data_IF_287671886451
#
_entry.id   IF_287671886451
#
_cell.length_a   1.000
_cell.length_b   1.000
_cell.length_c   1.000
_cell.angle_alpha   90.00
_cell.angle_beta   90.00
_cell.angle_gamma   90.00
#
_symmetry.space_group_name_H-M   'P 1'
#
loop_
_entity.id
_entity.type
_entity.pdbx_description
1 polymer ?
#
# COMPACT_ATOMS: atom_id res chain seq x y z
N UNK A 1 -5.65 42.92 -11.53
CA UNK A 1 -4.84 44.46 -11.54
C UNK A 1 -4.77 44.89 -13.27
N UNK A 2 -4.69 46.17 -13.82
CA UNK A 2 -5.32 46.56 -14.84
C UNK A 2 -3.52 47.44 -15.36
N UNK A 3 -3.31 46.88 -16.59
CA UNK A 3 -1.98 47.46 -17.44
C UNK A 3 -2.08 48.72 -18.05
N UNK A 4 -1.00 49.38 -18.18
CA UNK A 4 -1.10 50.38 -18.74
C UNK A 4 -2.21 51.06 -19.70
N UNK A 5 -2.97 49.81 -20.50
CA UNK A 5 -3.59 49.40 -21.61
C UNK A 5 -4.86 49.86 -20.98
N UNK A 6 -5.52 49.76 -19.18
CA UNK A 6 -6.37 49.66 -19.19
C UNK A 6 -7.12 48.08 -19.37
N UNK A 7 -6.38 47.20 -19.82
CA UNK A 7 -6.79 45.68 -19.10
C UNK A 7 -7.05 45.25 -18.04
N UNK A 8 -7.58 44.23 -17.39
CA UNK A 8 -7.72 43.10 -16.26
C UNK A 8 -7.03 42.16 -16.87
N UNK A 9 -5.74 41.93 -15.93
CA UNK A 9 -4.54 40.87 -15.91
C UNK A 9 -4.51 40.29 -15.07
N UNK A 10 -4.46 39.16 -14.39
CA UNK A 10 -4.03 38.39 -13.22
C UNK A 10 -2.31 38.59 -13.15
N UNK A 11 -2.24 39.00 -11.99
CA UNK A 11 -0.87 39.31 -11.61
C UNK A 11 -0.10 37.73 -11.63
N UNK A 12 0.38 37.81 -12.48
CA UNK A 12 1.63 36.32 -12.26
C UNK A 12 2.83 36.97 -11.72
N UNK A 13 3.23 36.84 -10.79
CA UNK A 13 4.54 36.62 -9.80
C UNK A 13 5.34 35.16 -10.07
N UNK A 14 6.65 35.47 -10.51
CA UNK A 14 7.25 33.91 -10.72
C UNK A 14 8.18 33.79 -9.61
N UNK A 15 8.06 32.77 -8.73
CA UNK A 15 9.05 32.24 -7.90
C UNK A 15 9.66 31.32 -8.02
N UNK A 16 10.66 31.21 -7.32
CA UNK A 16 12.34 30.18 -7.05
C UNK A 16 11.75 29.50 -6.10
N UNK A 17 11.70 27.89 -6.01
CA UNK A 17 11.28 27.20 -5.35
C UNK A 17 12.26 27.00 -4.08
N UNK A 18 12.54 27.06 -2.91
CA UNK A 18 13.90 27.12 -2.13
C UNK A 18 14.59 25.27 -2.08
N UNK A 19 13.34 24.63 -2.39
CA UNK A 19 13.76 23.01 -2.06
C UNK A 19 14.51 22.88 -3.34
N UNK A 20 13.86 23.34 -4.52
CA UNK A 20 14.29 22.41 -6.10
C UNK A 20 14.86 23.61 -6.60
N UNK A 21 15.49 24.71 -6.33
CA UNK A 21 16.17 26.15 -6.96
C UNK A 21 15.40 25.92 -8.56
N UNK A 22 14.47 25.97 -8.56
CA UNK A 22 13.68 25.74 -10.26
C UNK A 22 12.74 27.00 -10.37
N UNK A 23 12.45 27.67 -11.08
CA UNK A 23 11.13 28.43 -11.12
C UNK A 23 10.18 27.80 -11.71
N UNK A 24 8.85 27.59 -10.52
CA UNK A 24 7.62 27.56 -10.29
C UNK A 24 6.58 27.73 -11.62
N UNK A 25 5.91 27.03 -12.83
CA UNK A 25 5.04 27.97 -13.38
C UNK A 25 3.65 28.29 -13.13
N UNK A 26 2.74 28.42 -13.81
CA UNK A 26 1.56 29.48 -13.69
C UNK A 26 0.87 28.04 -13.60
N UNK A 27 1.27 26.83 -13.97
CA UNK A 27 0.35 25.60 -13.50
C UNK A 27 0.97 24.98 -12.29
N UNK A 28 2.01 25.38 -11.62
CA UNK A 28 2.33 24.49 -10.09
C UNK A 28 1.30 24.91 -8.71
N UNK A 29 0.54 24.21 -9.00
CA UNK A 29 -0.40 24.59 -7.00
C UNK A 29 0.42 24.51 -5.95
N UNK A 30 1.21 25.44 -5.94
CA UNK A 30 1.66 25.50 -4.01
C UNK A 30 1.06 26.48 -3.49
N UNK A 31 1.48 27.05 -2.53
CA UNK A 31 0.41 27.72 -1.16
C UNK A 31 0.55 29.37 -1.52
N UNK A 32 -0.50 30.06 -1.50
CA UNK A 32 -0.07 31.58 -1.87
C UNK A 32 -0.27 32.45 -0.03
N UNK A 33 -0.09 32.96 -0.10
CA UNK A 33 0.22 33.99 1.43
C UNK A 33 -0.36 35.40 0.55
N UNK A 34 -1.41 35.75 0.77
CA UNK A 34 -2.25 37.19 0.57
C UNK A 34 -1.91 38.17 1.66
N UNK A 35 -1.15 39.35 1.98
CA UNK A 35 -1.41 40.10 3.00
C UNK A 35 -2.54 41.25 2.04
N UNK A 36 -3.58 41.22 3.43
CA UNK A 36 -4.21 42.42 2.72
C UNK A 36 -4.37 43.37 3.69
N UNK A 37 -3.58 44.34 3.24
CA UNK A 37 -3.55 46.06 3.91
C UNK A 37 -4.05 46.34 3.99
N UNK A 38 -4.66 47.38 5.30
CA UNK A 38 -5.33 48.28 5.49
C UNK A 38 -4.94 49.91 4.92
N UNK A 39 -5.73 50.71 4.23
CA UNK A 39 -5.56 52.03 3.64
C UNK A 39 -6.23 53.20 4.59
N UNK A 40 -5.63 53.90 4.39
CA UNK A 40 -6.41 55.38 5.12
C UNK A 40 -6.91 55.89 4.13
N UNK A 41 -8.24 56.13 4.38
CA UNK A 41 -9.28 56.19 3.50
C UNK A 41 -9.64 58.15 3.19
N UNK A 42 -8.32 58.98 3.60
CA UNK A 42 -8.28 60.02 3.32
C UNK A 42 -7.11 60.11 2.18
N UNK A 43 -6.22 59.85 2.53
CA UNK A 43 -5.07 60.09 2.34
C UNK A 43 -4.28 58.29 0.98
N UNK A 44 -5.39 57.66 1.01
CA UNK A 44 -5.05 56.45 -0.08
C UNK A 44 -3.57 55.79 0.46
N UNK A 45 -2.94 55.79 2.02
CA UNK A 45 -1.37 55.65 2.04
C UNK A 45 -1.86 53.75 2.79
N UNK A 46 -1.14 53.25 2.51
CA UNK A 46 -1.53 52.36 3.41
C UNK A 46 -0.63 52.19 5.20
N UNK A 47 -1.32 52.21 6.07
CA UNK A 47 -1.20 52.23 7.34
C UNK A 47 -0.12 51.81 8.18
N UNK A 48 0.53 50.32 7.64
CA UNK A 48 1.29 49.66 8.18
C UNK A 48 0.85 48.15 8.85
N UNK A 49 -0.81 48.42 8.99
CA UNK A 49 -1.56 47.09 9.29
C UNK A 49 -1.68 46.10 8.10
N UNK A 50 -1.67 44.99 8.54
CA UNK A 50 -1.96 43.86 7.23
C UNK A 50 -2.73 42.60 7.46
N UNK A 51 -3.76 41.78 7.57
CA UNK A 51 -3.88 40.71 7.82
C UNK A 51 -3.17 39.89 6.45
N UNK A 52 -3.14 38.91 7.12
CA UNK A 52 -2.45 37.43 6.43
C UNK A 52 -3.10 36.13 6.12
N UNK A 53 -3.43 36.00 4.61
CA UNK A 53 -4.25 34.92 4.18
C UNK A 53 -3.54 33.86 3.32
N UNK A 54 -3.21 33.05 4.24
CA UNK A 54 -3.02 31.69 3.64
C UNK A 54 -3.85 30.61 2.82
N UNK A 55 -3.93 30.68 2.15
CA UNK A 55 -4.39 29.63 1.28
C UNK A 55 -3.55 28.04 0.55
N UNK A 56 -3.83 27.39 1.41
CA UNK A 56 -2.96 26.16 0.90
C UNK A 56 -3.45 25.24 0.08
N UNK A 57 -3.73 25.10 -1.03
CA UNK A 57 -3.69 23.67 -2.00
C UNK A 57 -3.49 22.05 -1.45
N UNK A 58 -4.15 21.91 -1.16
CA UNK A 58 -4.02 20.17 -0.32
C UNK A 58 -3.05 19.75 -1.49
N UNK A 59 -1.63 20.09 -2.02
CA UNK A 59 -1.00 19.23 -2.86
C UNK A 59 0.19 18.64 -2.66
N UNK A 60 0.76 19.00 -1.01
CA UNK A 60 1.76 18.06 -0.75
C UNK A 60 1.45 16.30 -0.81
N UNK A 61 0.50 16.34 -0.99
CA UNK A 61 -0.26 14.93 -1.03
C UNK A 61 -0.24 14.35 -2.81
N UNK A 62 -0.24 15.00 -3.26
CA UNK A 62 -0.19 15.05 -5.00
C UNK A 62 1.66 15.08 -5.61
N UNK A 63 2.32 14.96 -5.17
CA UNK A 63 3.57 15.39 -5.33
C UNK A 63 4.43 14.16 -5.55
N UNK A 64 3.93 12.52 -5.19
CA UNK A 64 4.61 11.72 -5.01
C UNK A 64 4.25 10.71 -6.46
N UNK A 65 4.20 11.39 -7.28
CA UNK A 65 3.92 10.79 -8.60
C UNK A 65 5.20 9.78 -9.27
N UNK A 66 5.47 9.10 -7.96
CA UNK A 66 6.36 7.61 -9.05
C UNK A 66 6.16 6.56 -8.21
N UNK A 67 5.77 6.42 -6.99
CA UNK A 67 4.68 5.53 -6.70
C UNK A 67 3.69 5.63 -5.72
N UNK A 68 2.72 5.07 -6.01
CA UNK A 68 1.37 5.49 -5.47
C UNK A 68 1.55 5.13 -3.86
N UNK A 69 1.54 6.49 -3.61
CA UNK A 69 2.16 6.83 -2.01
C UNK A 69 0.61 6.33 -0.72
N UNK A 70 0.74 4.98 -1.15
CA UNK A 70 -0.65 4.28 -0.08
C UNK A 70 0.11 4.31 0.80
N UNK A 71 -1.35 4.46 1.49
CA UNK A 71 -1.06 4.35 2.73
C UNK A 71 -0.10 3.03 4.23
N UNK A 72 0.41 2.54 3.45
CA UNK A 72 0.73 1.27 3.86
C UNK A 72 2.13 1.44 4.27
N UNK A 73 2.69 1.20 5.48
CA UNK A 73 3.61 1.49 5.85
C UNK A 73 4.40 0.95 6.93
N UNK A 74 5.87 0.07 6.45
CA UNK A 74 6.04 -1.03 7.20
C UNK A 74 6.25 -0.66 8.83
N UNK A 75 6.13 -1.51 10.13
CA UNK A 75 6.22 -0.76 11.07
C UNK A 75 5.01 -0.02 11.94
N UNK A 76 4.23 0.53 11.01
CA UNK A 76 2.92 1.06 11.17
C UNK A 76 1.88 -0.23 10.91
N UNK A 77 0.26 0.25 11.62
CA UNK A 77 -0.92 -0.42 11.28
C UNK A 77 -1.04 -0.80 9.82
N UNK A 78 -1.08 -1.77 9.52
CA UNK A 78 -1.79 -1.61 8.26
C UNK A 78 -2.92 -0.68 7.71
N UNK A 79 -2.99 -0.69 6.72
CA UNK A 79 -4.81 0.16 6.06
C UNK A 79 -5.80 -0.51 5.97
N UNK A 80 -6.79 -0.42 7.57
CA UNK A 80 -7.85 -1.15 7.92
C UNK A 80 -8.82 -1.16 6.29
N UNK A 81 -9.78 -2.49 6.02
CA UNK A 81 -10.53 -2.16 5.00
C UNK A 81 -11.88 -2.86 5.45
N UNK A 82 -13.11 -2.73 4.96
CA UNK A 82 -14.29 -3.33 4.70
C UNK A 82 -14.64 -3.69 3.99
N UNK A 83 -14.70 -4.99 3.25
CA UNK A 83 -15.45 -5.28 1.57
C UNK A 83 -16.11 -6.81 1.57
N UNK A 84 -17.08 -6.75 0.76
CA UNK A 84 -17.50 -8.25 0.17
C UNK A 84 -16.31 -9.33 -0.15
N UNK A 85 -16.18 -9.99 0.49
CA UNK A 85 -15.58 -11.27 0.02
C UNK A 85 -16.36 -12.15 -0.48
N UNK A 86 -15.79 -13.47 -1.28
CA UNK A 86 -16.27 -14.41 -1.73
C UNK A 86 -15.26 -15.72 -0.78
N UNK A 87 -15.99 -16.45 0.22
CA UNK A 87 -15.73 -17.28 1.35
C UNK A 87 -15.51 -18.50 0.84
N UNK A 88 -14.09 -18.84 1.33
CA UNK A 88 -14.11 -20.81 0.83
C UNK A 88 -15.26 -21.51 0.84
N UNK A 89 -16.70 -21.56 1.22
CA UNK A 89 -17.95 -22.01 1.10
C UNK A 89 -18.43 -21.46 -0.27
N UNK A 90 -18.19 -21.30 -0.89
CA UNK A 90 -18.72 -19.66 -2.08
C UNK A 90 -20.02 -18.95 -1.49
N UNK A 91 -19.88 -18.39 -0.30
CA UNK A 91 -20.40 -17.38 0.38
C UNK A 91 -20.48 -16.57 0.07
N UNK A 92 -20.74 -15.06 -0.09
CA UNK A 92 -20.59 -13.73 0.23
C UNK A 92 -20.58 -13.10 1.27
N UNK A 93 -19.42 -12.18 2.05
CA UNK A 93 -19.20 -12.38 3.43
C UNK A 93 -18.73 -11.09 3.37
N UNK A 94 -19.27 -10.02 3.96
CA UNK A 94 -18.35 -8.73 4.57
C UNK A 94 -17.36 -9.02 5.60
N UNK A 95 -16.21 -8.88 5.07
CA UNK A 95 -14.78 -9.15 6.37
C UNK A 95 -13.84 -7.62 6.21
N UNK A 96 -13.60 -7.91 7.43
CA UNK A 96 -12.59 -6.59 7.52
C UNK A 96 -11.43 -7.09 8.47
N UNK A 97 -9.99 -6.31 7.75
CA UNK A 97 -9.25 -6.66 8.76
C UNK A 97 -8.48 -6.98 10.01
N UNK A 98 -9.28 -6.03 10.52
CA UNK A 98 -9.61 -6.18 12.27
C UNK A 98 -10.68 -7.64 12.65
N UNK A 99 -11.31 -8.44 11.59
CA UNK A 99 -11.37 -9.74 12.35
C UNK A 99 -10.75 -10.58 12.20
N UNK A 100 -9.24 -10.20 11.95
CA UNK A 100 -7.99 -10.97 11.92
C UNK A 100 -7.28 -10.78 13.05
N UNK A 101 -7.28 -10.08 13.56
CA UNK A 101 -6.67 -9.57 14.99
C UNK A 101 -6.23 -10.93 15.53
N UNK A 102 -5.11 -11.16 16.15
CA UNK A 102 -4.10 -12.06 16.69
C UNK A 102 -3.88 -13.16 16.06
N UNK A 103 -4.21 -13.19 15.12
CA UNK A 103 -3.34 -14.09 13.47
C UNK A 103 -2.60 -13.31 12.58
N UNK A 104 -1.55 -13.38 11.82
CA UNK A 104 -0.98 -13.08 10.75
C UNK A 104 -1.60 -13.09 9.65
N UNK A 105 -1.64 -11.98 8.87
CA UNK A 105 -2.12 -11.98 7.71
C UNK A 105 -1.00 -12.15 6.69
N UNK A 106 -1.39 -12.69 5.58
CA UNK A 106 -0.56 -12.66 3.86
C UNK A 106 -1.62 -11.86 2.95
N UNK A 107 -1.93 -10.81 2.71
CA UNK A 107 -2.92 -10.45 1.93
C UNK A 107 -2.51 -9.81 0.89
N UNK A 108 -2.44 -10.32 -0.27
CA UNK A 108 -1.63 -9.88 -1.41
C UNK A 108 -2.91 -9.82 -3.00
N UNK A 109 -2.61 -8.47 -3.38
CA UNK A 109 -3.14 -8.00 -4.44
C UNK A 109 -3.14 -9.16 -5.79
N UNK A 110 -3.96 -9.33 -6.70
CA UNK A 110 -3.59 -9.80 -8.41
C UNK A 110 -4.50 -9.22 -9.30
N UNK A 111 -4.07 -8.41 -10.72
CA UNK A 111 -4.39 -7.75 -11.37
C UNK A 111 -5.44 -7.75 -11.93
N UNK A 112 -6.10 -8.74 -12.43
CA UNK A 112 -7.18 -9.03 -12.38
C UNK A 112 -7.84 -10.34 -13.13
N UNK A 113 -9.03 -10.89 -12.44
CA UNK A 113 -9.82 -12.33 -12.56
C UNK A 113 -9.46 -12.57 -14.08
N UNK A 114 -9.76 -14.09 -14.74
CA UNK A 114 -9.30 -14.04 -15.77
C UNK A 114 -8.22 -13.92 -16.38
N UNK A 115 -7.33 -13.58 -16.03
CA UNK A 115 -6.21 -13.70 -16.63
C UNK A 115 -5.05 -14.45 -16.87
N UNK A 116 -3.89 -14.63 -16.88
CA UNK A 116 -3.06 -15.90 -17.16
C UNK A 116 -2.14 -16.04 -16.23
N UNK A 117 -1.40 -14.76 -15.61
CA UNK A 117 -0.28 -15.49 -14.51
C UNK A 117 -1.26 -15.86 -12.73
N UNK A 118 -1.78 -15.16 -12.81
CA UNK A 118 -3.19 -14.48 -11.75
C UNK A 118 -3.61 -16.01 -11.19
N UNK A 119 -4.55 -16.34 -12.17
CA UNK A 119 -4.44 -17.68 -10.95
C UNK A 119 -3.61 -19.21 -10.70
N UNK A 120 -2.21 -19.01 -11.06
CA UNK A 120 -1.41 -19.46 -10.93
C UNK A 120 -0.87 -19.47 -9.82
N UNK A 121 -1.22 -18.14 -9.24
CA UNK A 121 -1.00 -17.72 -7.70
C UNK A 121 -1.69 -17.53 -6.66
N UNK A 122 -3.22 -17.51 -6.98
CA UNK A 122 -4.42 -17.59 -6.30
C UNK A 122 -4.19 -19.23 -6.18
N UNK A 123 -3.91 -20.11 -6.80
CA UNK A 123 -4.34 -21.62 -6.62
C UNK A 123 -2.97 -22.21 -6.14
N UNK A 124 -1.74 -21.79 -5.91
CA UNK A 124 -0.57 -22.10 -5.09
C UNK A 124 -1.05 -21.72 -3.43
N UNK A 125 -1.50 -20.39 -3.39
CA UNK A 125 -1.65 -20.16 -2.41
C UNK A 125 -3.03 -20.62 -1.80
N UNK A 126 -4.19 -21.18 -2.43
CA UNK A 126 -4.87 -21.93 -2.32
C UNK A 126 -4.81 -23.49 -1.77
N UNK A 127 -3.88 -24.20 -2.53
CA UNK A 127 -4.02 -25.41 -2.26
C UNK A 127 -2.66 -25.56 -0.74
N UNK A 128 -2.01 -24.56 -0.97
CA UNK A 128 -0.58 -24.60 0.36
C UNK A 128 -1.65 -23.69 2.04
N UNK A 129 -2.89 -22.97 1.51
CA UNK A 129 -3.56 -22.43 2.65
C UNK A 129 -3.18 -23.49 4.02
N UNK A 130 -3.44 -24.69 4.19
CA UNK A 130 -3.03 -25.26 5.26
C UNK A 130 -1.97 -25.12 5.79
N UNK A 131 -0.65 -24.82 5.43
CA UNK A 131 0.54 -24.79 5.86
C UNK A 131 0.49 -23.16 6.79
N UNK A 132 0.17 -22.23 5.67
CA UNK A 132 -0.49 -20.56 6.77
C UNK A 132 -1.36 -21.54 8.07
N UNK A 133 -2.50 -21.70 7.66
CA UNK A 133 -3.61 -21.69 8.85
C UNK A 133 -2.75 -22.71 10.48
N UNK A 134 -1.65 -23.41 10.30
CA UNK A 134 -1.30 -24.19 11.20
C UNK A 134 0.25 -23.52 11.88
N UNK A 135 0.10 -22.31 10.88
CA UNK A 135 1.37 -20.74 11.69
C UNK A 135 0.25 -19.83 12.05
N UNK A 136 -0.74 -20.22 12.55
CA UNK A 136 -1.82 -18.81 13.03
C UNK A 136 -1.50 -18.04 11.48
N UNK A 137 -1.62 -18.29 10.82
CA UNK A 137 -1.71 -16.82 9.34
C UNK A 137 -3.04 -17.03 8.61
N UNK A 138 -3.41 -16.25 8.17
CA UNK A 138 -4.56 -16.31 7.47
C UNK A 138 -3.95 -15.38 6.05
N UNK A 139 -4.44 -16.47 4.91
CA UNK A 139 -4.54 -15.87 3.55
C UNK A 139 -5.65 -15.33 2.73
N UNK A 140 -5.34 -14.05 2.40
CA UNK A 140 -6.67 -13.61 1.61
C UNK A 140 -6.20 -13.18 0.59
N UNK A 141 -6.55 -13.17 -0.65
CA UNK A 141 -6.64 -12.68 -2.33
C UNK A 141 -7.45 -11.25 -2.57
N UNK A 142 -6.98 -10.44 -3.20
CA UNK A 142 -7.83 -9.02 -3.65
C UNK A 142 -7.55 -8.84 -5.09
N UNK A 143 -8.68 -8.15 -5.64
CA UNK A 143 -8.66 -7.42 -6.96
C UNK A 143 -9.63 -6.60 -7.12
N UNK A 144 -9.63 -5.56 -8.31
CA UNK A 144 -10.73 -4.67 -8.30
C UNK A 144 -11.98 -5.48 -9.19
N UNK A 145 -11.83 -6.65 -9.07
CA UNK A 145 -13.06 -7.34 -9.66
C UNK A 145 -14.33 -7.09 -8.73
N UNK A 146 -15.65 -7.29 -8.94
CA UNK A 146 -16.60 -7.71 -8.30
C UNK A 146 -16.60 -8.89 -8.20
N UNK A 147 -17.32 -9.15 -6.72
CA UNK A 147 -17.55 -10.53 -5.83
C UNK A 147 -18.64 -11.22 -6.95
N UNK A 148 -19.14 -11.08 -7.43
CA UNK A 148 -19.61 -11.82 -8.55
C UNK A 148 -18.93 -12.49 -9.89
N UNK A 149 -17.68 -11.44 -9.92
CA UNK A 149 -16.63 -11.93 -11.22
C UNK A 149 -16.02 -13.49 -10.77
N UNK A 150 -15.21 -13.05 -9.35
CA UNK A 150 -14.88 -13.43 -8.23
C UNK A 150 -15.71 -15.38 -8.06
N UNK A 151 -16.96 -15.17 -8.05
CA UNK A 151 -17.30 -16.42 -7.80
C UNK A 151 -17.65 -17.17 -9.01
N UNK A 152 -18.00 -15.96 -10.24
CA UNK A 152 -17.73 -17.15 -11.36
C UNK A 152 -16.68 -17.59 -11.67
N UNK A 153 -15.72 -17.22 -11.50
CA UNK A 153 -14.13 -17.74 -11.76
C UNK A 153 -13.87 -18.93 -10.88
N UNK A 154 -14.11 -18.82 -9.54
CA UNK A 154 -14.22 -20.14 -8.31
C UNK A 154 -15.27 -21.24 -8.92
N UNK A 155 -16.09 -20.98 -9.83
CA UNK A 155 -16.97 -22.11 -10.19
C UNK A 155 -16.68 -22.29 -11.64
N UNK A 156 -15.13 -21.93 -12.05
CA UNK A 156 -14.84 -22.16 -13.48
C UNK A 156 -14.08 -23.20 -13.16
N UNK A 157 -14.02 -24.45 -14.23
CA UNK A 157 -12.48 -25.45 -13.90
C UNK A 157 -11.26 -24.68 -14.06
N UNK A 158 -10.28 -25.27 -13.43
CA UNK A 158 -8.86 -25.10 -13.32
C UNK A 158 -8.45 -25.07 -15.09
N UNK A 159 -9.01 -26.28 -15.58
CA UNK A 159 -8.62 -26.50 -17.04
C UNK A 159 -9.25 -25.51 -17.56
N UNK A 160 -10.13 -25.19 -17.79
CA UNK A 160 -10.30 -23.87 -18.60
C UNK A 160 -10.48 -22.76 -17.95
N UNK A 161 -8.58 -22.46 -17.14
CA UNK A 161 -8.45 -21.37 -17.05
C UNK A 161 -8.66 -20.63 -15.40
N UNK A 162 -9.77 -21.37 -14.82
CA UNK A 162 -10.64 -20.93 -13.29
C UNK A 162 -9.72 -20.91 -12.71
N UNK A 163 -10.36 -21.21 -11.07
CA UNK A 163 -10.01 -21.49 -9.78
C UNK A 163 -10.02 -22.85 -9.97
N UNK A 164 -11.30 -22.96 -9.66
CA UNK A 164 -12.08 -24.22 -8.87
C UNK A 164 -12.56 -23.48 -7.89
N UNK A 165 -12.63 -25.22 -6.49
CA UNK A 165 -12.94 -24.92 -5.21
C UNK A 165 -11.22 -24.14 -3.95
N UNK A 166 -11.89 -23.12 -3.71
CA UNK A 166 -11.24 -21.81 -3.36
C UNK A 166 -10.51 -22.18 -1.56
N UNK A 167 -9.37 -22.35 -0.92
CA UNK A 167 -9.58 -21.97 0.77
C UNK A 167 -9.31 -20.73 1.07
N UNK A 168 -9.23 -19.96 0.36
CA UNK A 168 -8.84 -18.60 0.84
C UNK A 168 -9.58 -17.83 0.68
N UNK A 169 -10.41 -16.76 1.32
CA UNK A 169 -11.25 -15.63 0.63
C UNK A 169 -10.63 -14.62 -0.28
N UNK A 170 -11.60 -14.34 -1.36
CA UNK A 170 -11.30 -13.64 -2.47
C UNK A 170 -11.90 -12.09 -2.48
N UNK A 171 -11.25 -10.63 -1.63
CA UNK A 171 -11.85 -9.70 -1.67
C UNK A 171 -11.95 -8.94 -3.14
N UNK A 172 -13.23 -8.22 -3.16
CA UNK A 172 -13.76 -7.60 -4.10
C UNK A 172 -13.25 -5.83 -4.15
N UNK A 173 -12.52 -5.38 -4.57
CA UNK A 173 -12.10 -3.53 -4.34
C UNK A 173 -12.89 -3.07 -5.54
N UNK A 174 -14.13 -3.19 -6.07
CA UNK A 174 -14.39 -2.41 -7.26
C UNK A 174 -14.05 -0.94 -7.12
N UNK A 175 -14.31 -0.12 -6.13
CA UNK A 175 -13.56 1.06 -5.94
C UNK A 175 -12.35 1.39 -5.70
N UNK A 176 -11.70 0.36 -6.08
CA UNK A 176 -10.11 0.43 -6.09
C UNK A 176 -9.60 1.50 -4.51
N UNK A 177 -10.68 1.46 -3.85
CA UNK A 177 -9.75 2.34 -2.51
C UNK A 177 -8.92 1.32 -1.79
N UNK A 178 -8.80 0.17 -2.02
CA UNK A 178 -8.21 -0.67 -0.77
C UNK A 178 -6.95 -0.71 -1.79
N UNK A 179 -7.35 -1.12 -3.16
CA UNK A 179 -5.50 -1.27 -3.83
C UNK A 179 -4.84 -0.11 -3.55
N UNK A 180 -5.48 1.46 -3.88
CA UNK A 180 -5.25 2.63 -3.56
C UNK A 180 -4.32 2.89 -2.33
N UNK A 181 -5.00 2.53 -0.94
CA UNK A 181 -4.24 2.30 -0.01
C UNK A 181 -3.61 2.03 0.46
N UNK A 182 -3.03 0.64 -0.06
CA UNK A 182 -1.92 -0.32 0.07
C UNK A 182 -1.27 0.13 -1.04
N UNK A 183 -1.08 1.09 -1.62
CA UNK A 183 -0.13 1.72 -3.17
C UNK A 183 0.48 1.10 -4.25
N UNK A 184 -0.56 -0.25 -4.33
CA UNK A 184 -0.94 -0.73 -5.57
C UNK A 184 -1.82 -0.65 -6.87
N UNK A 185 -2.28 0.30 -6.56
CA UNK A 185 -3.20 0.69 -7.52
C UNK A 185 -2.16 1.44 -8.81
N UNK A 186 -2.29 1.32 -10.02
CA UNK A 186 -1.65 0.87 -11.20
C UNK A 186 -2.96 1.92 -11.96
N UNK A 187 -2.98 3.04 -11.92
CA UNK A 187 -4.05 4.16 -11.86
C UNK A 187 -3.91 4.31 -13.18
N UNK A 188 -3.74 4.29 -14.22
CA UNK A 188 -3.25 4.62 -16.15
C UNK A 188 -4.57 3.40 -16.28
N UNK A 189 -4.20 2.16 -15.80
CA UNK A 189 -5.11 1.00 -16.33
C UNK A 189 -6.48 0.44 -15.28
N UNK A 190 -6.43 1.42 -14.20
CA UNK A 190 -7.68 1.15 -13.03
C UNK A 190 -7.15 -0.49 -12.69
N UNK A 191 -6.38 -0.92 -12.49
CA UNK A 191 -5.91 -2.86 -12.30
C UNK A 191 -4.47 -2.32 -10.83
N UNK A 192 -4.26 -3.16 -10.47
CA UNK A 192 -3.12 -3.46 -9.14
C UNK A 192 -2.03 -4.24 -9.90
N UNK A 193 -1.39 -3.71 -9.20
CA UNK A 193 0.47 -4.61 -8.77
C UNK A 193 0.20 -5.51 -8.73
N UNK A 194 0.92 -6.65 -8.56
CA UNK A 194 0.75 -7.96 -7.61
C UNK A 194 1.51 -7.52 -6.48
N UNK A 195 1.09 -6.99 -5.81
CA UNK A 195 1.16 -6.83 -4.22
C UNK A 195 1.22 -7.19 -3.37
N UNK A 196 1.95 -7.74 -2.53
CA UNK A 196 1.77 -8.64 -1.48
C UNK A 196 2.35 -8.09 0.31
N UNK A 197 1.86 -8.06 1.11
CA UNK A 197 1.40 -7.81 2.03
C UNK A 197 1.63 -8.30 3.58
N UNK A 198 2.36 -8.75 4.26
CA UNK A 198 2.67 -9.82 5.19
C UNK A 198 2.26 -8.84 7.24
N UNK A 199 1.24 -9.24 7.76
CA UNK A 199 0.78 -8.38 8.86
C UNK A 199 0.85 -9.34 9.51
N UNK A 200 1.05 -8.73 10.72
CA UNK A 200 1.32 -9.74 12.37
C UNK A 200 0.23 -9.37 12.85
N UNK A 201 -0.07 -10.47 13.97
CA UNK A 201 -1.38 -10.37 14.64
C UNK A 201 -1.75 -9.30 15.44
N UNK A 202 -0.85 -8.20 15.66
CA UNK A 202 -1.28 -7.16 16.26
C UNK A 202 -1.66 -5.75 15.08
N UNK A 203 -1.48 -6.22 13.99
CA UNK A 203 -2.11 -5.50 13.27
C UNK A 203 -0.81 -4.64 12.32
N UNK A 204 -0.03 -4.72 12.74
CA UNK A 204 1.15 -4.04 12.13
C UNK A 204 2.07 -4.64 10.47
N UNK A 205 1.84 -3.85 9.48
CA UNK A 205 2.40 -4.19 8.60
C UNK A 205 4.17 -4.85 8.81
N UNK A 206 4.66 -6.01 8.45
CA UNK A 206 5.93 -6.02 8.63
C UNK A 206 6.57 -6.13 7.43
N UNK A 207 5.94 -6.38 5.87
CA UNK A 207 6.74 -6.64 4.81
C UNK A 207 6.05 -6.49 3.78
N UNK A 208 6.21 -5.64 2.34
CA UNK A 208 5.78 -5.56 1.26
C UNK A 208 6.84 -6.06 0.05
N UNK A 209 5.81 -7.05 -0.67
CA UNK A 209 6.46 -7.27 -1.59
C UNK A 209 5.42 -6.66 -2.79
N UNK A 210 5.87 -5.65 -3.77
CA UNK A 210 5.71 -5.56 -5.09
C UNK A 210 6.08 -5.77 -6.13
N UNK A 211 5.85 -6.73 -7.50
CA UNK A 211 6.18 -7.27 -8.92
C UNK A 211 5.49 -6.40 -9.50
N UNK A 212 6.04 -6.21 -10.83
CA UNK A 212 5.56 -5.95 -12.30
C UNK A 212 4.52 -6.83 -12.51
N UNK A 213 3.80 -6.69 -13.59
CA UNK A 213 2.91 -7.13 -14.38
C UNK A 213 2.90 -9.59 -14.76
N UNK A 214 4.15 -9.13 -15.21
CA UNK A 214 4.40 -10.25 -15.73
C UNK A 214 5.34 -11.20 -15.04
N UNK A 215 5.82 -10.92 -13.78
CA UNK A 215 6.18 -12.31 -12.72
C UNK A 215 5.33 -12.49 -11.90
N UNK A 216 5.11 -13.87 -11.53
CA UNK A 216 4.58 -13.99 -10.34
C UNK A 216 5.17 -14.37 -9.08
N UNK A 217 4.95 -14.19 -7.91
CA UNK A 217 5.32 -14.17 -6.79
C UNK A 217 5.77 -15.52 -6.34
N UNK A 218 6.47 -15.97 -5.17
CA UNK A 218 6.64 -17.20 -4.67
C UNK A 218 6.14 -17.83 -3.27
N UNK A 219 5.22 -18.50 -3.11
CA UNK A 219 4.73 -18.48 -2.30
C UNK A 219 5.40 -19.35 -0.84
N UNK A 220 7.07 -20.27 -1.11
CA UNK A 220 7.59 -20.58 -0.32
C UNK A 220 8.79 -19.58 0.39
N UNK A 221 8.85 -18.62 -0.58
CA UNK A 221 9.67 -16.94 0.36
C UNK A 221 8.61 -16.42 1.43
N UNK A 222 7.36 -16.41 0.91
CA UNK A 222 6.13 -15.54 1.98
C UNK A 222 6.02 -16.65 3.00
N UNK A 223 5.94 -18.11 3.00
CA UNK A 223 6.01 -18.97 4.20
C UNK A 223 7.30 -18.90 4.88
N UNK A 224 8.43 -18.88 4.56
CA UNK A 224 9.33 -18.32 5.07
C UNK A 224 9.72 -16.86 5.62
N UNK A 225 9.20 -16.00 5.07
CA UNK A 225 8.76 -14.76 5.16
C UNK A 225 8.24 -14.66 6.86
N UNK A 226 6.86 -15.50 6.91
CA UNK A 226 6.46 -15.42 8.05
C UNK A 226 6.78 -16.15 9.39
N UNK A 227 7.31 -17.19 8.61
CA UNK A 227 7.85 -17.98 10.12
C UNK A 227 8.87 -17.46 10.13
N UNK A 228 10.19 -16.44 9.85
CA UNK A 228 10.90 -15.91 10.25
C UNK A 228 10.74 -14.65 11.13
N UNK A 229 9.34 -13.78 10.72
CA UNK A 229 8.80 -13.11 11.52
C UNK A 229 8.04 -13.72 13.12
N UNK A 230 7.38 -14.57 13.05
CA UNK A 230 6.84 -15.61 14.07
C UNK A 230 8.06 -15.85 15.27
N UNK A 231 9.19 -16.50 14.36
CA UNK A 231 10.49 -16.46 15.12
C UNK A 231 10.74 -15.33 16.48
N UNK A 232 11.02 -14.11 15.21
CA UNK A 232 11.94 -12.94 15.63
C UNK A 232 10.96 -12.35 16.89
N UNK A 233 9.84 -12.34 16.54
CA UNK A 233 8.55 -11.83 17.47
C UNK A 233 8.52 -12.78 18.75
N UNK A 234 8.28 -14.27 18.73
CA UNK A 234 8.94 -15.09 19.87
C UNK A 234 10.14 -14.98 20.93
N UNK A 235 11.11 -15.06 20.20
CA UNK A 235 12.62 -15.27 20.99
C UNK A 235 13.00 -14.20 21.02
N UNK A 236 13.13 -12.77 20.29
CA UNK A 236 13.44 -11.38 20.29
C UNK A 236 14.94 -11.60 19.81
N UNK A 237 15.41 -12.98 18.95
CA UNK A 237 16.45 -12.52 18.34
C UNK A 237 16.81 -12.23 16.74
N UNK A 238 17.57 -12.18 15.69
CA UNK A 238 17.31 -12.00 14.47
C UNK A 238 17.61 -13.10 13.42
N UNK A 239 16.62 -12.98 12.50
CA UNK A 239 16.87 -14.10 11.50
C UNK A 239 17.99 -13.76 10.61
N UNK A 240 19.45 -14.14 9.98
CA UNK A 240 19.92 -13.61 8.58
C UNK A 240 19.52 -13.61 7.58
N UNK A 241 20.33 -13.34 6.74
CA UNK A 241 20.12 -13.31 5.26
C UNK A 241 19.68 -14.90 4.82
N UNK A 242 18.79 -15.80 4.57
CA UNK A 242 18.40 -16.89 3.69
C UNK A 242 17.88 -18.01 4.66
N UNK A 243 17.73 -16.86 5.94
CA UNK A 243 17.49 -18.31 6.98
C UNK A 243 15.97 -18.88 6.96
N UNK A 244 15.80 -20.06 7.16
CA UNK A 244 15.05 -21.02 7.14
C UNK A 244 14.79 -21.73 8.95
N UNK A 245 13.88 -22.37 9.43
CA UNK A 245 13.56 -23.05 10.44
C UNK A 245 14.59 -24.26 10.29
N UNK A 246 15.48 -23.93 12.02
CA UNK A 246 16.22 -24.49 12.55
C UNK A 246 17.59 -23.94 11.74
N UNK A 247 17.79 -22.91 11.18
CA UNK A 247 18.97 -22.50 10.81
C UNK A 247 19.51 -21.41 12.16
N UNK A 248 20.86 -21.24 12.14
CA UNK A 248 21.52 -20.34 13.17
C UNK A 248 21.29 -18.55 13.01
N UNK A 249 21.06 -17.65 14.43
CA UNK A 249 20.22 -17.12 14.10
C UNK A 249 20.84 -15.82 15.24
N UNK A 250 20.80 -14.70 15.58
CA UNK A 250 21.41 -13.52 16.25
C UNK A 250 21.37 -13.17 16.96
N UNK A 251 21.61 -12.78 18.26
CA UNK A 251 21.32 -12.24 19.45
C UNK A 251 21.82 -10.73 19.03
N UNK A 252 20.87 -9.67 19.07
CA UNK A 252 21.00 -8.49 18.57
C UNK A 252 21.64 -7.46 19.78
N UNK A 253 22.74 -7.67 20.14
CA UNK A 253 23.84 -7.42 21.26
C UNK A 253 24.98 -7.15 20.99
N UNK A 254 25.89 -6.63 20.98
CA UNK A 254 27.38 -6.46 20.37
C UNK A 254 28.63 -7.54 20.65
N UNK A 255 27.99 -7.80 22.01
CA UNK A 255 28.73 -9.11 22.29
C UNK A 255 28.34 -10.14 22.12
N UNK A 256 26.91 -10.81 22.30
CA UNK A 256 26.30 -11.92 21.91
C UNK A 256 26.43 -12.03 20.81
N UNK A 257 26.56 -11.33 19.44
CA UNK A 257 26.22 -11.60 18.22
C UNK A 257 27.42 -12.05 17.83
N UNK A 258 28.76 -12.24 18.51
CA UNK A 258 30.23 -12.55 18.46
C UNK A 258 29.93 -14.02 17.87
N UNK A 259 29.16 -14.95 18.74
CA UNK A 259 29.01 -16.02 19.10
C UNK A 259 27.91 -16.60 17.20
N UNK A 260 27.32 -15.77 16.68
CA UNK A 260 27.22 -16.05 15.96
C UNK A 260 28.03 -16.24 14.42
N UNK A 261 28.88 -14.87 14.59
CA UNK A 261 30.11 -14.56 13.44
C UNK A 261 31.07 -15.39 13.94
N UNK A 262 31.38 -16.11 14.86
CA UNK A 262 32.23 -17.03 15.21
C UNK A 262 32.18 -18.19 14.13
N UNK A 263 31.01 -18.71 14.20
CA UNK A 263 30.37 -19.85 13.63
C UNK A 263 30.65 -19.50 11.31
N UNK A 264 30.97 -18.44 11.15
CA UNK A 264 30.70 -18.18 10.19
C UNK A 264 32.46 -18.06 9.46
N UNK A 265 32.73 -19.37 8.30
CA UNK A 265 33.71 -19.72 7.62
C UNK A 265 34.36 -18.40 6.64
#
# INVERSE_FOLDING_TARGET
MQNDSGEFVDLYVQWKCSASNCIAGAKDHASIQMNVAEVDRVTGRLNGQFKTYAICGAISRMADSKMSSGNAKIGHPAPNFKATAVMPDGQFKDISLSDYKGKYVVFFFYPLDFTFVCPTEIIAFSDRAEEFKKLNCQVIGASVDSHFCHLAWVNTPKKQGGLGPMNIPLVSDPKRSIAQDYGVLKADEGISFRGLFIIDDKGILRQITVNDLPVGRSVDETLRLVQAFQFTDKHGEVCPAGWKPGSDTIKPDVQKSKEYFSKQK
#
